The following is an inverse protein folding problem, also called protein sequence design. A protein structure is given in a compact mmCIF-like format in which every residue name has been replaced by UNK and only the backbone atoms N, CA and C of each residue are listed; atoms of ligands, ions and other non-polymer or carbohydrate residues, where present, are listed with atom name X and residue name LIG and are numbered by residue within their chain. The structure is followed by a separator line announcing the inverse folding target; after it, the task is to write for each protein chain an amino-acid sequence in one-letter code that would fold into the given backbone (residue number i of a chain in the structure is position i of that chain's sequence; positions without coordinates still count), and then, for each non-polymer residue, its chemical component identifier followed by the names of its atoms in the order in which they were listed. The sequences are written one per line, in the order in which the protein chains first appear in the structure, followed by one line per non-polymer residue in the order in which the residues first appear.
data_IF_882581369616
#
_entry.id   IF_882581369616
#
_cell.length_a   1.000
_cell.length_b   1.000
_cell.length_c   1.000
_cell.angle_alpha   90.00
_cell.angle_beta   90.00
_cell.angle_gamma   90.00
#
_symmetry.space_group_name_H-M   'P 1'
#
loop_
_entity.id
_entity.type
_entity.pdbx_description
1 polymer ?
#
# COMPACT_ATOMS: atom_id res chain seq x y z
N UNK A 1 -12.42 -1.09 -8.87
CA UNK A 1 -11.59 -0.63 -8.26
C UNK A 1 -9.89 -0.92 -8.84
N UNK A 2 -9.59 -1.44 -9.76
CA UNK A 2 -8.48 -1.34 -10.63
C UNK A 2 -8.04 -0.32 -10.77
N UNK A 3 -6.87 0.20 -10.89
CA UNK A 3 -5.96 1.32 -11.21
C UNK A 3 -6.43 2.60 -10.53
N UNK A 4 -6.89 2.41 -9.17
CA UNK A 4 -7.71 3.80 -8.12
C UNK A 4 -5.61 3.77 -7.55
N UNK A 5 -5.36 5.54 -7.52
CA UNK A 5 -4.43 5.65 -7.00
C UNK A 5 -4.77 5.73 -4.82
N UNK A 6 -3.66 5.29 -4.52
CA UNK A 6 -3.30 5.16 -3.31
C UNK A 6 -2.07 5.66 -2.63
N UNK A 7 -2.51 5.61 -1.05
CA UNK A 7 -1.13 5.85 -0.27
C UNK A 7 -1.09 5.34 0.80
N UNK A 8 -0.17 4.30 0.46
CA UNK A 8 -0.04 3.58 1.55
C UNK A 8 1.41 4.17 3.24
N UNK A 9 0.36 3.98 3.95
CA UNK A 9 1.08 4.77 5.80
C UNK A 9 2.08 3.63 6.52
N UNK A 10 3.46 3.43 6.10
CA UNK A 10 4.42 2.56 6.81
C UNK A 10 3.91 3.41 8.59
N UNK A 11 3.33 3.11 8.87
CA UNK A 11 3.42 3.53 10.43
C UNK A 11 4.47 2.94 11.90
N UNK A 12 4.97 2.03 10.90
CA UNK A 12 6.14 1.64 11.80
C UNK A 12 7.25 2.13 11.47
N UNK A 13 7.86 2.71 10.79
CA UNK A 13 8.75 3.35 10.29
C UNK A 13 8.69 5.29 11.13
N UNK A 14 10.04 5.36 11.24
CA UNK A 14 9.97 6.47 12.43
C UNK A 14 11.27 7.97 11.52
N UNK A 15 10.59 8.31 11.23
CA UNK A 15 9.19 8.82 11.45
C UNK A 15 8.20 8.04 10.24
N UNK A 16 6.57 8.08 10.15
CA UNK A 16 6.30 7.64 9.15
C UNK A 16 6.03 7.93 8.14
N UNK A 17 6.32 6.87 7.06
CA UNK A 17 6.68 6.85 5.32
C UNK A 17 5.39 6.64 4.99
N UNK A 18 5.32 7.50 4.23
CA UNK A 18 3.96 7.45 2.85
C UNK A 18 4.53 7.06 1.36
N UNK A 19 3.88 6.19 0.88
CA UNK A 19 4.25 5.41 -0.48
C UNK A 19 3.02 5.39 -1.22
N UNK A 20 3.26 5.84 -2.32
CA UNK A 20 1.84 6.37 -3.18
C UNK A 20 1.99 5.18 -4.44
N UNK A 21 1.17 4.54 -5.14
CA UNK A 21 0.55 3.73 -5.60
C UNK A 21 -0.48 3.40 -6.69
N UNK A 22 -1.01 2.40 -7.11
CA UNK A 22 -1.98 2.38 -7.29
C UNK A 22 -2.70 0.41 -7.34
N UNK A 23 -3.64 0.52 -7.02
CA UNK A 23 -4.72 -0.58 -7.10
C UNK A 23 -4.50 -2.11 -7.95
N UNK A 24 -3.83 -2.24 -8.12
CA UNK A 24 -4.08 -3.55 -9.18
C UNK A 24 -4.79 -4.95 -8.90
N UNK A 25 -5.47 -4.82 -7.71
CA UNK A 25 -5.98 -5.75 -7.25
C UNK A 25 -6.99 -5.78 -5.99
N UNK A 26 -8.35 -6.28 -5.48
CA UNK A 26 -8.45 -6.71 -4.19
C UNK A 26 -9.12 -7.36 -4.01
N UNK A 27 -8.97 -8.00 -2.87
CA UNK A 27 -9.82 -9.67 -2.35
C UNK A 27 -10.59 -9.00 -1.23
N UNK A 28 -11.66 -9.95 -1.04
CA UNK A 28 -12.66 -9.84 -0.44
C UNK A 28 -12.38 -10.02 1.36
N UNK A 29 -10.97 -10.33 1.23
CA UNK A 29 -10.51 -10.43 2.66
C UNK A 29 -10.07 -9.14 3.08
N UNK A 30 -10.23 -7.92 2.79
CA UNK A 30 -9.93 -6.71 2.93
C UNK A 30 -8.41 -6.37 2.61
N UNK A 31 -7.56 -7.15 1.84
CA UNK A 31 -6.20 -7.22 1.59
C UNK A 31 -6.29 -6.47 -0.02
N UNK A 32 -5.26 -5.92 -0.65
CA UNK A 32 -4.96 -5.48 -1.96
C UNK A 32 -3.64 -5.57 -2.92
N UNK A 33 -3.39 -5.84 -3.29
CA UNK A 33 -2.50 -5.81 -4.50
C UNK A 33 -2.26 -4.13 -5.25
N UNK A 34 -1.03 -3.34 -5.04
CA UNK A 34 -0.47 -2.23 -4.86
C UNK A 34 0.65 -2.22 -5.92
N UNK A 35 0.52 -1.80 -7.15
CA UNK A 35 1.66 -1.47 -7.68
C UNK A 35 2.08 0.06 -7.58
N UNK A 36 3.10 0.11 -6.47
CA UNK A 36 3.90 1.18 -6.20
C UNK A 36 4.54 2.11 -7.23
N UNK A 37 4.22 3.55 -7.16
CA UNK A 37 5.20 4.57 -8.20
C UNK A 37 6.79 3.77 -8.09
N UNK A 38 7.13 3.56 -6.64
CA UNK A 38 8.41 3.47 -6.30
C UNK A 38 8.34 1.83 -5.76
N UNK A 39 10.24 1.24 -6.02
CA UNK A 39 10.24 0.47 -5.24
C UNK A 39 10.43 0.71 -3.73
N UNK A 40 9.55 0.06 -3.20
CA UNK A 40 9.80 -0.37 -1.64
C UNK A 40 10.78 -0.51 -0.94
N UNK A 41 11.45 -0.16 0.39
CA UNK A 41 13.10 -0.26 0.74
C UNK A 41 12.00 -1.77 1.58
N UNK A 42 12.95 -2.55 2.06
CA UNK A 42 12.55 -3.98 2.86
C UNK A 42 12.30 -3.98 4.03
N UNK A 43 12.55 -2.82 4.69
CA UNK A 43 11.14 -2.40 5.62
C UNK A 43 10.00 -2.15 5.58
N UNK A 44 9.84 -1.30 4.44
CA UNK A 44 8.57 -0.82 4.49
C UNK A 44 7.38 -2.21 3.69
N UNK A 45 8.24 -2.49 2.54
CA UNK A 45 8.13 -3.85 2.20
C UNK A 45 7.51 -4.80 3.26
N UNK A 46 8.47 -5.40 4.73
CA UNK A 46 8.01 -6.00 5.35
C UNK A 46 6.70 -5.67 6.48
N UNK A 47 6.98 -4.24 6.24
CA UNK A 47 5.29 -3.93 7.24
C UNK A 47 4.01 -3.47 6.81
N UNK A 48 4.19 -3.35 5.26
CA UNK A 48 3.16 -2.71 4.38
C UNK A 48 2.41 -4.23 3.48
N UNK A 49 3.71 -5.10 2.94
CA UNK A 49 3.13 -6.07 2.36
C UNK A 49 3.16 -7.32 2.96
N UNK A 50 1.81 -8.08 3.25
CA UNK A 50 1.86 -9.54 4.17
C UNK A 50 1.70 -10.46 2.65
N UNK A 51 2.53 -11.13 2.11
CA UNK A 51 2.08 -12.26 1.37
C UNK A 51 1.89 -11.64 -0.03
N UNK A 52 2.82 -10.26 -0.28
CA UNK A 52 2.39 -9.83 -1.58
C UNK A 52 1.11 -8.91 -1.59
N UNK A 53 0.45 -9.11 -0.63
CA UNK A 53 -0.56 -8.03 -0.02
C UNK A 53 -0.79 -6.92 0.41
N UNK A 54 -1.58 -5.64 0.50
CA UNK A 54 -1.28 -4.46 1.65
C UNK A 54 -2.91 -4.90 2.39
N UNK A 55 -2.86 -4.98 3.56
CA UNK A 55 -4.47 -4.43 4.15
C UNK A 55 -4.86 -2.91 3.38
N UNK A 56 -6.29 -3.15 3.20
CA UNK A 56 -7.14 -1.67 2.51
C UNK A 56 -7.23 -0.57 3.79
N UNK A 57 -7.21 -0.89 5.36
CA UNK A 57 -6.83 -0.04 6.15
C UNK A 57 -5.37 0.73 6.31
N UNK A 58 -4.51 0.23 6.05
CA UNK A 58 -3.03 1.25 5.69
C UNK A 58 -3.21 1.93 4.35
N UNK A 59 -4.35 1.84 3.67
CA UNK A 59 -4.07 2.48 1.85
C UNK A 59 -5.11 3.67 2.37
N UNK A 60 -4.50 4.76 2.21
CA UNK A 60 -5.63 6.31 1.98
C UNK A 60 -5.84 6.56 -0.03
N UNK A 61 -7.35 6.59 0.00
CA UNK A 61 -7.88 7.11 -1.35
C UNK A 61 -6.83 8.10 -1.71
N UNK A 62 -6.09 8.01 -2.63
CA UNK A 62 -5.78 9.14 -3.06
C UNK A 62 -6.25 10.32 -4.33
N UNK A 63 -6.89 11.40 -3.47
CA UNK A 63 -7.41 12.29 -4.25
C UNK A 63 -6.82 13.15 -4.39
N UNK A 64 -6.06 12.86 -5.75
CA UNK A 64 -5.56 14.30 -6.38
C UNK A 64 -6.53 14.56 -7.41
#
# INVERSE_FOLDING_TARGET
MANQRVVGQDVEASPPQLYTGRIHSVWSDGTAMVDWDYSLNHQAERHLVRSGRVRLHHLSRSTS
#
